data_IF_130075576511
#
_entry.id   IF_130075576511
#
_cell.length_a   1.000
_cell.length_b   1.000
_cell.length_c   1.000
_cell.angle_alpha   90.00
_cell.angle_beta   90.00
_cell.angle_gamma   90.00
#
_symmetry.space_group_name_H-M   'P 1'
#
loop_
_entity.id
_entity.type
_entity.pdbx_description
1 polymer ?
#
# COMPACT_ATOMS: atom_id res chain seq x y z
N UNK A 1 -2.03 21.25 25.17
CA UNK A 1 -1.83 21.16 23.37
C UNK A 1 -2.62 20.20 22.70
N UNK A 2 -3.72 21.11 21.61
CA UNK A 2 -4.48 20.38 20.46
C UNK A 2 -3.84 20.35 19.13
N UNK A 3 -3.24 19.56 19.00
CA UNK A 3 -2.20 19.10 17.90
C UNK A 3 -3.20 19.22 16.46
N UNK A 4 -2.97 19.62 15.68
CA UNK A 4 -3.30 19.89 13.94
C UNK A 4 -3.56 18.45 13.87
N UNK A 5 -4.55 18.10 13.26
CA UNK A 5 -4.31 16.73 11.86
C UNK A 5 -4.96 16.74 10.78
N UNK A 6 -4.69 16.40 10.00
CA UNK A 6 -5.18 16.37 8.79
C UNK A 6 -5.66 15.26 7.93
N UNK A 7 -6.03 14.65 7.35
CA UNK A 7 -6.42 13.39 5.96
C UNK A 7 -5.26 13.60 4.56
N UNK A 8 -4.34 12.92 4.61
CA UNK A 8 -3.52 13.57 3.71
C UNK A 8 -3.85 11.64 2.24
N UNK A 9 -4.01 11.87 0.88
CA UNK A 9 -4.12 10.78 -0.02
C UNK A 9 -2.86 11.20 -0.81
N UNK A 10 -2.53 10.17 -0.92
CA UNK A 10 -0.97 10.30 -1.49
C UNK A 10 -1.02 8.55 -2.92
N UNK A 11 -1.01 9.25 -3.98
CA UNK A 11 -0.35 7.67 -4.55
C UNK A 11 0.75 7.83 -5.25
N UNK A 12 1.15 6.46 -5.25
CA UNK A 12 2.47 5.71 -5.42
C UNK A 12 2.30 5.14 -6.73
N UNK A 13 3.47 4.99 -7.75
CA UNK A 13 3.05 4.72 -9.02
C UNK A 13 4.83 3.96 -8.75
N UNK A 14 4.84 2.79 -8.79
CA UNK A 14 6.13 1.83 -9.31
C UNK A 14 6.65 1.42 -7.58
N UNK A 15 8.03 0.94 -7.35
CA UNK A 15 8.35 0.60 -6.04
C UNK A 15 9.33 1.89 -5.40
N UNK A 16 8.39 2.08 -4.68
CA UNK A 16 8.71 3.39 -4.04
C UNK A 16 8.54 2.79 -2.16
N UNK A 17 9.73 3.27 -1.49
CA UNK A 17 9.72 3.10 -0.02
C UNK A 17 9.18 4.37 0.71
N UNK A 18 7.93 4.62 0.60
CA UNK A 18 7.87 6.28 1.03
C UNK A 18 8.00 5.77 3.24
N UNK A 19 8.40 6.81 3.37
CA UNK A 19 8.67 6.93 4.61
C UNK A 19 7.41 8.09 5.32
N UNK A 20 6.82 7.62 5.70
CA UNK A 20 5.46 8.59 6.76
C UNK A 20 5.80 8.93 8.29
N UNK A 21 5.96 10.21 8.51
CA UNK A 21 6.06 10.76 10.06
C UNK A 21 4.77 11.46 10.48
N UNK A 22 4.80 10.89 11.83
CA UNK A 22 3.40 11.54 12.23
C UNK A 22 1.89 10.78 12.12
N UNK A 23 1.95 9.65 11.98
CA UNK A 23 0.52 8.92 11.23
C UNK A 23 0.29 8.15 12.28
N UNK A 24 -1.13 8.55 12.67
CA UNK A 24 -1.97 7.70 13.55
C UNK A 24 -2.83 6.42 12.94
N UNK A 25 -2.89 6.42 11.35
CA UNK A 25 -4.13 5.66 10.68
C UNK A 25 -3.59 5.85 9.49
N UNK A 26 -3.33 4.37 8.91
CA UNK A 26 -2.67 4.12 7.29
C UNK A 26 -3.36 3.29 6.65
N UNK A 27 -4.28 3.88 5.62
CA UNK A 27 -5.13 2.98 4.82
C UNK A 27 -4.21 2.84 3.63
N UNK A 28 -3.86 1.70 3.41
CA UNK A 28 -3.23 1.08 1.97
C UNK A 28 -4.49 0.58 0.96
N UNK A 29 -4.59 1.22 -0.32
CA UNK A 29 -5.50 0.61 -1.04
C UNK A 29 -4.60 0.50 -2.37
N UNK A 30 -4.42 -1.19 -2.75
CA UNK A 30 -4.09 -1.51 -4.25
C UNK A 30 -4.86 -1.08 -5.12
N UNK A 31 -4.55 -0.15 -5.91
CA UNK A 31 -5.26 0.53 -6.97
C UNK A 31 -4.93 -0.10 -8.52
N UNK A 32 -3.72 -0.84 -8.31
CA UNK A 32 -3.37 -1.50 -9.92
C UNK A 32 -4.13 -2.48 -10.15
N UNK A 33 -3.22 -2.91 -11.06
CA UNK A 33 -3.81 -4.21 -11.78
C UNK A 33 -3.10 -5.38 -11.45
N UNK A 34 -2.42 -5.51 -10.59
CA UNK A 34 -0.61 -6.48 -9.94
C UNK A 34 -1.05 -6.49 -8.34
N UNK A 35 -1.06 -7.97 -8.12
CA UNK A 35 -0.56 -8.42 -6.82
C UNK A 35 0.63 -7.02 -5.68
N UNK A 36 0.43 -6.16 -4.92
CA UNK A 36 1.59 -5.55 -3.90
C UNK A 36 1.30 -6.54 -3.12
N UNK A 37 2.43 -6.44 -2.62
CA UNK A 37 3.52 -7.02 -0.91
C UNK A 37 4.18 -5.65 -0.11
N UNK A 38 2.93 -5.53 0.80
CA UNK A 38 3.49 -4.46 1.71
C UNK A 38 4.01 -5.01 3.05
N UNK A 39 5.50 -4.64 3.58
CA UNK A 39 5.67 -5.03 4.76
C UNK A 39 5.59 -6.83 5.13
N UNK A 40 5.38 -7.81 3.82
CA UNK A 40 5.02 -8.88 4.29
C UNK A 40 3.93 -9.46 4.07
N UNK A 41 3.01 -8.20 3.68
CA UNK A 41 1.33 -8.64 3.41
C UNK A 41 1.32 -8.60 2.08
N UNK A 42 0.34 -9.35 1.71
CA UNK A 42 -0.26 -9.17 0.32
C UNK A 42 -1.41 -8.64 0.35
N UNK A 43 -1.18 -8.02 -0.63
CA UNK A 43 -2.89 -7.21 -0.99
C UNK A 43 -2.68 -7.09 -2.97
N UNK A 44 -4.55 -7.80 -2.76
CA UNK A 44 -4.50 -8.19 -3.96
C UNK A 44 -5.14 -6.60 -5.04
N UNK A 45 -5.23 -6.86 -5.78
CA UNK A 45 -6.15 -5.94 -6.84
C UNK A 45 -7.43 -5.10 -6.52
N UNK A 46 -7.54 -4.10 -6.11
CA UNK A 46 -9.05 -3.53 -5.67
C UNK A 46 -8.91 -3.42 -3.77
N UNK A 47 -7.75 -4.42 -2.84
CA UNK A 47 -8.41 -4.62 -1.98
C UNK A 47 -7.09 -3.82 -1.30
N UNK A 48 -8.12 -3.13 -0.05
CA UNK A 48 -7.82 -2.39 0.96
C UNK A 48 -7.09 -3.19 2.12
N UNK A 49 -6.29 -2.87 3.07
CA UNK A 49 -5.50 -2.92 4.39
C UNK A 49 -5.44 -1.58 5.04
N UNK A 50 -6.12 -1.44 6.28
CA UNK A 50 -5.41 -0.43 7.49
C UNK A 50 -4.63 -1.43 8.06
N UNK A 51 -3.18 -0.48 8.03
CA UNK A 51 -2.38 -0.36 9.07
C UNK A 51 -2.67 0.53 10.24
N UNK A 52 -2.85 0.29 11.40
CA UNK A 52 -2.89 0.70 12.93
C UNK A 52 -1.41 0.75 13.57
N UNK A 53 -0.95 1.66 14.03
CA UNK A 53 0.29 1.56 15.18
C UNK A 53 0.12 0.82 16.61
N UNK A 54 0.74 -0.17 16.95
CA UNK A 54 0.29 -1.14 17.91
C UNK A 54 -0.16 0.13 19.62
N UNK A 55 0.74 1.29 19.33
CA UNK A 55 0.52 2.11 20.73
C UNK A 55 -1.01 3.24 20.65
N UNK A 56 -1.39 3.19 19.20
CA UNK A 56 -2.80 4.40 18.71
C UNK A 56 -2.17 5.68 18.64
N UNK A 57 -0.77 5.71 18.60
CA UNK A 57 -0.03 7.08 18.95
C UNK A 57 0.14 7.56 17.38
N UNK A 58 0.97 8.72 17.27
CA UNK A 58 1.63 9.00 15.89
C UNK A 58 3.01 8.36 16.06
N UNK A 59 3.44 7.84 15.20
CA UNK A 59 4.50 6.67 14.63
C UNK A 59 5.06 7.35 13.31
N UNK A 60 6.13 6.79 13.34
CA UNK A 60 7.20 6.75 12.09
C UNK A 60 6.72 5.58 11.26
N UNK A 61 6.26 5.67 10.37
CA UNK A 61 5.66 4.32 9.23
C UNK A 61 6.62 4.05 8.00
N UNK A 62 7.48 3.33 8.12
CA UNK A 62 8.17 2.41 6.26
C UNK A 62 7.48 1.68 6.21
N UNK A 63 7.32 1.84 5.03
CA UNK A 63 6.21 1.11 4.16
C UNK A 63 7.37 0.51 2.93
N UNK A 64 7.75 -1.13 3.08
CA UNK A 64 8.20 -1.45 1.74
C UNK A 64 7.27 -2.37 1.12
N UNK A 65 7.17 -2.01 -0.35
CA UNK A 65 6.26 -2.30 -1.38
C UNK A 65 6.95 -2.80 -2.11
N UNK A 66 6.67 -4.01 -2.67
CA UNK A 66 7.34 -5.33 -3.43
C UNK A 66 6.13 -5.56 -4.57
N UNK A 67 6.12 -5.57 -5.42
CA UNK A 67 5.23 -6.31 -7.12
C UNK A 67 4.94 -7.59 -7.31
N UNK A 68 4.20 -8.47 -6.78
CA UNK A 68 4.63 -9.44 -8.00
C UNK A 68 4.35 -9.41 -9.22
N UNK A 69 5.49 -9.33 -10.05
CA UNK A 69 5.33 -9.58 -11.10
C UNK A 69 5.32 -11.16 -11.92
N UNK A 70 5.00 -11.33 -12.90
CA UNK A 70 3.95 -12.56 -13.59
C UNK A 70 5.68 -13.80 -13.92
N UNK A 71 6.94 -13.24 -13.69
CA UNK A 71 7.94 -14.04 -14.15
C UNK A 71 8.26 -15.14 -13.16
N UNK A 72 7.84 -15.07 -11.68
CA UNK A 72 8.70 -16.01 -10.70
C UNK A 72 7.58 -16.93 -9.71
N UNK A 73 6.51 -16.70 -9.74
CA UNK A 73 5.80 -18.02 -9.02
C UNK A 73 4.12 -17.59 -8.88
N UNK A 74 3.81 -18.10 -10.19
CA UNK A 74 2.27 -18.70 -9.76
C UNK A 74 1.96 -19.99 -10.75
N UNK A 75 1.11 -20.44 -10.04
CA UNK A 75 0.68 -22.06 -10.53
C UNK A 75 -0.55 -21.49 -11.69
N UNK A 76 -0.54 -22.11 -12.72
CA UNK A 76 -0.64 -21.76 -14.13
C UNK A 76 -2.14 -21.56 -14.30
N UNK A 77 -3.16 -21.47 -13.36
CA UNK A 77 -4.58 -21.42 -13.00
C UNK A 77 -5.04 -20.35 -13.08
N UNK A 78 -4.15 -19.28 -12.14
CA UNK A 78 -5.00 -17.73 -11.86
C UNK A 78 -3.77 -16.91 -12.67
N UNK A 79 -3.05 -17.36 -13.56
CA UNK A 79 -1.97 -16.45 -14.43
C UNK A 79 -3.03 -16.25 -15.68
N UNK A 80 -3.83 -17.26 -16.20
CA UNK A 80 -4.27 -17.02 -17.57
C UNK A 80 -5.45 -16.52 -17.48
N UNK A 81 -5.66 -15.20 -16.88
CA UNK A 81 -6.48 -13.81 -16.76
C UNK A 81 -6.32 -12.16 -16.42
N UNK A 82 -4.36 -12.25 -15.92
CA UNK A 82 -4.12 -11.56 -15.89
C UNK A 82 -3.00 -10.95 -17.43
N UNK A 83 -2.74 -12.17 -17.93
CA UNK A 83 -1.75 -11.80 -18.80
C UNK A 83 -2.43 -10.99 -20.32
N UNK A 84 -3.39 -10.31 -20.41
CA UNK A 84 -3.94 -9.68 -21.10
C UNK A 84 -4.14 -8.25 -21.08
N UNK A 85 -3.92 -8.13 -19.71
CA UNK A 85 -3.81 -6.41 -19.49
C UNK A 85 -2.19 -5.82 -18.96
N UNK A 86 -2.35 -4.55 -19.55
CA UNK A 86 -0.88 -4.00 -18.97
C UNK A 86 -0.57 -3.89 -17.69
N UNK A 87 0.49 -4.28 -17.26
CA UNK A 87 0.50 -4.59 -15.61
C UNK A 87 0.78 -3.23 -15.41
N UNK A 88 -0.27 -2.69 -14.05
CA UNK A 88 -0.27 -1.14 -13.49
C UNK A 88 -0.04 -1.05 -12.27
N UNK A 89 1.24 -1.15 -11.15
CA UNK A 89 1.57 -0.70 -10.52
C UNK A 89 1.06 0.33 -9.80
N UNK A 90 -0.15 0.47 -8.95
CA UNK A 90 -0.56 1.95 -8.23
C UNK A 90 -0.91 1.67 -6.90
N UNK A 91 -0.53 1.90 -5.86
CA UNK A 91 -0.86 1.93 -4.34
C UNK A 91 -1.46 3.57 -4.55
N UNK A 92 -2.53 3.32 -3.10
CA UNK A 92 -2.97 4.78 -2.64
C UNK A 92 -2.93 4.75 -1.29
N UNK A 93 -1.82 5.93 -0.89
CA UNK A 93 -1.91 6.13 0.84
C UNK A 93 -2.89 6.91 0.91
N UNK A 94 -3.73 6.44 2.47
CA UNK A 94 -4.69 7.63 3.15
C UNK A 94 -4.11 7.44 4.58
N UNK A 95 -3.62 8.61 4.87
CA UNK A 95 -3.56 8.49 6.33
C UNK A 95 -3.95 9.61 7.07
N UNK A 96 -4.02 9.68 8.29
CA UNK A 96 -3.91 11.01 9.25
C UNK A 96 -2.83 11.34 9.54
N UNK A 97 -2.52 12.35 9.97
CA UNK A 97 -1.24 12.97 10.01
C UNK A 97 -1.29 14.02 11.21
N UNK A 98 -0.26 14.32 12.02
CA UNK A 98 -0.18 15.29 13.01
C UNK A 98 0.62 16.83 11.84
N UNK A 99 0.30 17.60 12.11
CA UNK A 99 0.87 19.03 11.25
C UNK A 99 1.38 19.48 12.54
#
# INVERSE_FOLDING_TARGET
MFAESAFITREFREEQIPILEGVTCLSVVNTGTTIAIINGVTIYPTQKQILIPPDGTFSKVKLEVNYMTSESTFAPTLVKKMITGKEHNRILLIYKKLI
#
